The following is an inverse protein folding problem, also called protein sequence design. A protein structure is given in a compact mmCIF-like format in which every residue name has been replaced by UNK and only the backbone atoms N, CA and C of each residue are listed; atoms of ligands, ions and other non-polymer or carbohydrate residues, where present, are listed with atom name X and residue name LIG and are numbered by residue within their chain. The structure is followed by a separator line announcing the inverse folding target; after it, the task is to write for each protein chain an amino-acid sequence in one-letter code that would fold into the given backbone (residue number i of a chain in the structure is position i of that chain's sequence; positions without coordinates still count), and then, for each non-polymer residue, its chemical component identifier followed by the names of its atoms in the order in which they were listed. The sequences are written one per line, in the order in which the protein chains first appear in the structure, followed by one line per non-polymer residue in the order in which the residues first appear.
data_IF_911122510712
#
_entry.id   IF_911122510712
#
_cell.length_a   1.000
_cell.length_b   1.000
_cell.length_c   1.000
_cell.angle_alpha   90.00
_cell.angle_beta   90.00
_cell.angle_gamma   90.00
#
_symmetry.space_group_name_H-M   'P 1'
#
loop_
_entity.id
_entity.type
_entity.pdbx_description
1 polymer ?
#
# COMPACT_ATOMS: atom_id res chain seq x y z
N UNK A 1 37.32 -37.96 5.56
CA UNK A 1 38.26 -37.47 4.85
C UNK A 1 37.29 -36.43 3.95
N UNK A 2 37.35 -35.16 4.14
CA UNK A 2 36.78 -34.05 3.76
C UNK A 2 37.55 -34.75 1.57
N UNK A 3 36.30 -34.47 1.03
CA UNK A 3 36.35 -34.40 -0.24
C UNK A 3 37.10 -32.88 -0.97
N UNK A 4 38.28 -34.04 -1.66
CA UNK A 4 39.65 -32.67 -1.92
C UNK A 4 39.02 -31.63 -2.89
N UNK A 5 37.97 -31.90 -3.53
CA UNK A 5 37.25 -30.66 -4.70
C UNK A 5 36.63 -29.82 -4.24
N UNK A 6 36.28 -29.79 -2.95
CA UNK A 6 35.49 -28.47 -2.10
C UNK A 6 36.25 -27.35 -1.91
N UNK A 7 37.75 -27.35 -2.44
CA UNK A 7 38.55 -26.09 -2.68
C UNK A 7 38.61 -25.39 -3.69
N UNK A 8 37.93 -26.07 -4.45
CA UNK A 8 37.77 -25.18 -5.62
C UNK A 8 36.65 -24.49 -6.06
N UNK A 9 35.98 -24.26 -5.15
CA UNK A 9 35.11 -23.07 -5.46
C UNK A 9 35.46 -21.64 -5.15
N UNK A 10 36.29 -21.45 -4.62
CA UNK A 10 36.50 -20.04 -3.89
C UNK A 10 38.35 -19.84 -3.64
N UNK A 11 39.08 -19.08 -3.98
CA UNK A 11 40.46 -18.42 -3.25
C UNK A 11 39.89 -18.14 -1.86
N UNK A 12 39.67 -19.16 -0.82
CA UNK A 12 39.46 -18.92 0.47
C UNK A 12 40.47 -18.52 1.06
N UNK A 13 41.91 -18.36 0.36
CA UNK A 13 42.87 -18.15 1.40
C UNK A 13 43.23 -16.85 1.33
N UNK A 14 42.49 -16.28 0.25
CA UNK A 14 42.81 -14.57 -0.12
C UNK A 14 41.71 -13.65 0.17
N UNK A 15 40.82 -13.86 1.50
CA UNK A 15 39.44 -13.47 1.61
C UNK A 15 38.20 -13.38 0.67
N UNK A 16 37.40 -13.75 1.48
CA UNK A 16 36.13 -14.18 -0.17
C UNK A 16 35.44 -12.66 0.40
N UNK A 17 35.81 -11.98 -1.18
CA UNK A 17 34.79 -10.46 -1.40
C UNK A 17 33.72 -10.92 -2.09
N UNK A 18 32.73 -10.10 -1.76
CA UNK A 18 31.21 -9.70 -2.20
C UNK A 18 31.15 -8.32 -3.10
N UNK A 19 30.87 -7.97 -4.37
CA UNK A 19 30.65 -6.71 -4.01
C UNK A 19 31.99 -5.80 -4.55
N UNK A 20 33.36 -6.69 -4.57
CA UNK A 20 34.55 -6.38 -4.43
C UNK A 20 35.33 -7.35 -5.33
N UNK A 21 36.47 -6.79 -6.11
CA UNK A 21 37.10 -7.48 -7.18
C UNK A 21 38.83 -7.63 -6.35
N UNK A 22 39.64 -8.48 -6.38
CA UNK A 22 40.80 -8.27 -5.46
C UNK A 22 41.55 -7.28 -5.92
N UNK A 23 41.57 -6.68 -6.95
CA UNK A 23 42.30 -5.66 -7.96
C UNK A 23 41.55 -4.22 -7.30
N UNK A 24 40.71 -4.27 -6.79
CA UNK A 24 40.30 -3.45 -5.95
C UNK A 24 39.80 -2.02 -6.81
N UNK A 25 40.21 -2.48 -8.50
CA UNK A 25 39.66 -1.58 -9.60
C UNK A 25 38.35 -1.98 -10.34
N UNK A 26 37.53 -2.39 -9.37
CA UNK A 26 36.33 -2.71 -10.27
C UNK A 26 34.78 -3.09 -9.07
N UNK A 27 35.05 -2.28 -7.97
CA UNK A 27 33.84 -2.50 -7.47
C UNK A 27 32.84 -2.28 -7.80
N UNK A 28 31.87 -2.95 -7.22
CA UNK A 28 30.34 -2.95 -7.37
C UNK A 28 29.78 -1.52 -7.35
N UNK A 29 29.58 -0.76 -8.54
CA UNK A 29 28.60 0.70 -7.68
C UNK A 29 27.42 0.75 -7.86
N UNK A 30 26.51 -0.07 -6.80
CA UNK A 30 25.34 0.20 -6.84
C UNK A 30 25.26 -0.11 -5.31
N UNK A 31 23.65 -0.45 -4.85
CA UNK A 31 23.07 -0.96 -3.74
C UNK A 31 23.15 -2.52 -3.39
N UNK A 32 23.69 -3.21 -2.52
CA UNK A 32 23.10 -4.83 -2.61
C UNK A 32 22.31 -4.44 -1.15
N UNK A 33 21.30 -5.67 -1.28
CA UNK A 33 20.34 -5.75 -0.44
C UNK A 33 19.89 -6.91 -0.29
N UNK A 34 18.82 -8.11 0.68
CA UNK A 34 19.60 -9.38 1.25
C UNK A 34 19.63 -9.90 0.36
N UNK A 35 21.14 -10.31 0.74
CA UNK A 35 22.58 -10.86 0.67
C UNK A 35 22.56 -12.19 1.64
N UNK A 36 22.19 -13.75 0.55
CA UNK A 36 22.27 -14.92 1.72
C UNK A 36 23.28 -15.77 1.08
N UNK A 37 23.66 -16.10 2.18
CA UNK A 37 24.62 -17.15 2.07
C UNK A 37 24.40 -18.65 2.55
N UNK A 38 24.13 -19.69 1.25
CA UNK A 38 23.86 -21.09 1.83
C UNK A 38 25.12 -22.30 1.91
N UNK A 39 25.25 -22.99 3.20
CA UNK A 39 26.29 -23.79 3.23
C UNK A 39 25.28 -25.11 3.02
N UNK A 40 24.69 -24.97 2.30
CA UNK A 40 23.71 -26.37 1.44
C UNK A 40 23.05 -25.96 0.21
N UNK A 41 22.95 -27.03 -0.50
CA UNK A 41 22.03 -26.61 -2.09
C UNK A 41 20.80 -26.05 -1.53
N UNK A 42 20.25 -25.07 -2.28
CA UNK A 42 18.78 -24.67 -2.14
C UNK A 42 17.75 -25.43 -2.85
N UNK A 43 16.93 -26.45 -2.68
CA UNK A 43 15.78 -27.06 -3.48
C UNK A 43 15.01 -26.05 -4.45
N UNK A 44 14.17 -26.33 -5.04
CA UNK A 44 13.36 -25.64 -5.84
C UNK A 44 12.20 -25.07 -5.18
N UNK A 45 11.64 -25.82 -4.38
CA UNK A 45 10.97 -25.05 -3.43
C UNK A 45 11.34 -24.25 -2.44
N UNK A 46 12.39 -24.30 -2.53
CA UNK A 46 13.23 -22.95 -1.20
C UNK A 46 13.65 -21.94 -2.00
N UNK A 47 14.16 -22.32 -3.53
CA UNK A 47 14.25 -21.09 -4.45
C UNK A 47 12.74 -20.49 -4.54
N UNK A 48 11.69 -20.71 -5.09
CA UNK A 48 10.53 -20.12 -4.86
C UNK A 48 9.74 -19.61 -3.86
N UNK A 49 10.19 -20.13 -2.52
CA UNK A 49 9.77 -19.61 -1.49
C UNK A 49 10.67 -18.08 -0.84
N UNK A 50 12.06 -18.32 -1.44
CA UNK A 50 13.09 -17.57 -1.37
C UNK A 50 12.89 -16.07 -2.49
N UNK A 51 12.55 -16.65 -3.84
CA UNK A 51 12.03 -15.58 -4.63
C UNK A 51 10.82 -14.15 -4.40
N UNK A 52 9.92 -15.60 -3.43
CA UNK A 52 8.56 -14.56 -2.82
C UNK A 52 9.17 -14.28 -1.35
N UNK A 53 10.00 -14.40 -1.05
CA UNK A 53 10.44 -13.88 0.29
C UNK A 53 10.50 -12.15 -0.05
N UNK A 54 11.10 -11.94 -1.00
CA UNK A 54 11.41 -10.53 -1.74
C UNK A 54 10.23 -10.16 -2.57
N UNK A 55 9.25 -10.35 -2.31
CA UNK A 55 7.87 -10.17 -3.19
C UNK A 55 7.13 -9.48 -2.46
N UNK A 56 7.49 -9.55 -1.06
CA UNK A 56 6.37 -8.71 0.16
C UNK A 56 6.28 -7.54 0.39
N UNK A 57 7.32 -6.77 -0.62
CA UNK A 57 7.77 -5.13 -0.87
C UNK A 57 6.54 -4.31 -1.22
N UNK A 58 5.07 -4.94 -1.65
CA UNK A 58 4.05 -3.89 -1.67
C UNK A 58 3.68 -3.03 -0.68
N UNK A 59 3.38 -2.07 -0.77
CA UNK A 59 3.01 -1.04 0.13
C UNK A 59 1.97 -2.05 1.53
N UNK A 60 2.30 -1.88 2.43
CA UNK A 60 1.53 -1.96 3.72
C UNK A 60 0.28 -2.75 3.80
N UNK A 61 -0.58 -1.73 2.30
CA UNK A 61 -1.62 -1.87 2.27
C UNK A 61 -2.59 -2.80 1.37
N UNK A 62 -1.27 -3.67 0.78
CA UNK A 62 -1.57 -4.66 -0.49
C UNK A 62 -1.81 -5.97 0.27
N UNK A 63 -3.06 -5.94 1.67
CA UNK A 63 -3.22 -7.20 1.85
C UNK A 63 -3.51 -8.85 1.56
N UNK A 64 -3.91 -8.80 0.12
CA UNK A 64 -4.35 -9.78 -0.39
C UNK A 64 -2.44 -10.24 -1.40
N UNK A 65 -1.72 -9.87 -1.40
CA UNK A 65 -0.04 -9.71 -2.22
C UNK A 65 -0.37 -9.32 -3.63
N UNK A 66 -1.38 -8.84 -4.55
CA UNK A 66 -1.65 -8.85 -5.44
C UNK A 66 -0.79 -7.45 -6.66
N UNK A 67 0.08 -7.02 -5.54
CA UNK A 67 0.66 -5.54 -6.10
C UNK A 67 -0.15 -4.01 -5.97
N UNK A 68 -1.24 -4.11 -5.85
CA UNK A 68 -2.12 -2.97 -5.55
C UNK A 68 -2.74 -2.93 -4.48
N UNK A 69 -3.31 -1.48 -4.12
CA UNK A 69 -4.10 -0.70 -2.83
C UNK A 69 -4.98 -0.67 -3.20
N UNK A 70 -6.20 -1.30 -2.96
CA UNK A 70 -7.83 -1.06 -3.47
C UNK A 70 -8.60 -1.69 -2.20
N UNK A 71 -10.02 -1.72 -2.91
CA UNK A 71 -10.95 -2.42 -2.18
C UNK A 71 -10.49 -3.83 -1.59
N UNK A 72 -10.28 -4.51 -2.63
CA UNK A 72 -9.68 -6.25 -2.75
C UNK A 72 -9.12 -6.23 -1.05
N UNK A 73 -7.99 -5.17 -1.04
CA UNK A 73 -7.43 -5.45 0.16
C UNK A 73 -8.14 -5.29 1.57
N UNK A 74 -9.10 -4.21 1.58
CA UNK A 74 -9.80 -4.20 2.67
C UNK A 74 -10.37 -5.39 2.94
N UNK A 75 -11.34 -5.97 1.90
CA UNK A 75 -12.11 -7.23 1.89
C UNK A 75 -11.13 -8.38 2.30
N UNK A 76 -9.99 -8.55 1.84
CA UNK A 76 -9.06 -9.58 2.52
C UNK A 76 -8.48 -9.15 4.02
N UNK A 77 -8.73 -8.22 4.20
CA UNK A 77 -8.08 -7.90 5.53
C UNK A 77 -9.44 -7.58 6.47
N UNK A 78 -10.70 -7.54 6.08
CA UNK A 78 -12.32 -8.38 6.97
C UNK A 78 -12.06 -9.84 6.69
N UNK A 79 -11.73 -10.56 6.02
CA UNK A 79 -11.74 -11.92 5.94
C UNK A 79 -10.32 -12.52 7.07
N UNK A 80 -9.70 -11.64 7.07
CA UNK A 80 -8.24 -12.10 8.55
C UNK A 80 -9.09 -11.78 9.55
N UNK A 81 -10.05 -10.63 9.98
CA UNK A 81 -10.46 -10.29 11.29
C UNK A 81 -11.90 -11.37 11.19
N UNK A 82 -12.41 -11.80 10.61
CA UNK A 82 -13.31 -13.01 10.64
C UNK A 82 -12.69 -14.41 10.76
N UNK A 83 -11.47 -14.34 10.15
CA UNK A 83 -10.76 -15.76 10.41
C UNK A 83 -9.83 -15.83 11.98
N UNK A 84 -9.68 -14.53 12.36
CA UNK A 84 -9.12 -14.32 13.64
C UNK A 84 -7.63 -14.10 13.68
N UNK A 85 -7.23 -13.78 12.86
CA UNK A 85 -5.46 -13.78 12.16
C UNK A 85 -5.34 -12.40 12.22
N UNK A 86 -6.84 -11.21 12.40
CA UNK A 86 -6.21 -9.78 12.58
C UNK A 86 -7.53 -9.26 13.31
N UNK A 87 -7.29 -8.03 13.82
CA UNK A 87 -8.12 -7.38 15.00
C UNK A 87 -9.22 -6.35 13.79
N UNK A 88 -10.41 -6.07 14.44
CA UNK A 88 -11.00 -4.51 13.55
C UNK A 88 -10.27 -3.69 14.08
N UNK A 89 -9.77 -3.45 15.21
CA UNK A 89 -8.14 -2.78 15.26
C UNK A 89 -6.99 -2.67 14.38
N UNK A 90 -6.62 -3.42 13.47
CA UNK A 90 -6.23 -3.38 12.48
C UNK A 90 -6.60 -3.11 11.14
N UNK A 91 -7.88 -3.96 11.17
CA UNK A 91 -8.57 -3.67 9.62
C UNK A 91 -8.68 -1.89 9.83
N UNK A 92 -9.18 -1.19 10.61
CA UNK A 92 -9.40 0.18 11.21
C UNK A 92 -8.02 0.83 10.96
N UNK A 93 -7.20 0.68 11.33
CA UNK A 93 -6.05 1.40 10.90
C UNK A 93 -5.03 1.29 9.51
N UNK A 94 -5.62 0.04 8.81
CA UNK A 94 -4.95 0.16 7.39
C UNK A 94 -6.35 0.67 6.76
N UNK A 95 -7.56 1.01 6.78
CA UNK A 95 -8.44 2.11 5.90
C UNK A 95 -7.65 3.51 6.48
N UNK A 96 -7.72 3.91 7.74
CA UNK A 96 -7.73 5.22 8.22
C UNK A 96 -5.95 5.51 8.09
N UNK A 97 -4.98 4.96 8.28
CA UNK A 97 -3.74 5.16 8.46
C UNK A 97 -3.34 5.79 7.00
N UNK A 98 -2.15 6.13 7.40
CA UNK A 98 -1.23 6.94 6.52
C UNK A 98 -0.90 6.24 5.15
N UNK A 99 -0.63 6.90 4.03
CA UNK A 99 0.01 6.51 2.99
C UNK A 99 1.81 6.20 3.29
N UNK A 100 2.10 5.41 2.63
CA UNK A 100 2.02 4.37 1.90
C UNK A 100 1.17 3.09 2.89
N UNK A 101 1.33 3.22 4.12
CA UNK A 101 0.70 1.93 4.77
C UNK A 101 -0.32 1.66 5.15
N UNK A 102 -1.65 2.63 4.42
CA UNK A 102 -2.73 2.66 4.78
C UNK A 102 -3.22 3.35 3.36
N UNK A 103 -5.01 3.37 3.45
CA UNK A 103 -5.72 3.87 2.58
C UNK A 103 -5.74 5.30 2.44
N UNK A 104 -5.46 6.00 3.84
CA UNK A 104 -5.40 7.59 4.22
C UNK A 104 -7.23 7.72 4.18
N UNK A 105 -7.96 6.85 3.86
CA UNK A 105 -9.85 7.20 3.77
C UNK A 105 -10.18 7.50 4.82
N UNK A 106 -11.98 7.38 4.77
CA UNK A 106 -12.76 7.47 6.21
C UNK A 106 -13.43 5.77 5.77
N UNK A 107 -14.11 5.16 7.17
CA UNK A 107 -15.18 4.33 6.83
C UNK A 107 -16.10 4.80 6.04
N UNK A 108 -17.23 4.40 4.73
CA UNK A 108 -17.91 4.87 4.02
C UNK A 108 -17.35 5.27 2.82
N UNK A 109 -16.15 5.24 2.09
CA UNK A 109 -15.68 5.79 1.55
C UNK A 109 -15.38 4.22 0.47
N UNK A 110 -16.49 4.26 -0.74
CA UNK A 110 -16.62 3.52 -1.57
C UNK A 110 -16.58 3.02 -2.63
N UNK A 111 -15.47 4.20 -3.28
CA UNK A 111 -14.76 4.08 -4.19
C UNK A 111 -13.26 4.66 -3.83
N UNK A 112 -12.94 4.83 -3.07
CA UNK A 112 -11.27 5.39 -2.19
C UNK A 112 -11.07 6.59 -2.82
N UNK A 113 -11.56 7.38 -3.09
CA UNK A 113 -11.04 8.95 -3.55
C UNK A 113 -10.85 9.58 -2.49
N UNK A 114 -10.64 9.27 -0.99
CA UNK A 114 -9.97 10.16 -0.01
C UNK A 114 -11.11 10.65 0.90
N UNK A 115 -12.65 10.53 0.10
CA UNK A 115 -14.01 11.54 0.46
C UNK A 115 -15.05 10.29 1.11
N UNK A 116 -15.66 10.91 2.22
CA UNK A 116 -17.09 10.11 2.38
C UNK A 116 -18.19 11.01 2.03
N UNK A 117 -18.87 10.84 0.77
CA UNK A 117 -19.69 11.59 0.51
C UNK A 117 -21.39 10.63 0.20
N UNK A 118 -22.33 11.53 -0.97
CA UNK A 118 -23.64 10.89 -1.41
C UNK A 118 -23.17 9.61 -2.50
N UNK A 119 -22.32 10.05 -3.02
CA UNK A 119 -21.48 9.39 -4.65
C UNK A 119 -20.91 7.61 -3.94
N UNK A 120 -20.22 7.93 -2.70
CA UNK A 120 -20.37 6.93 -2.00
C UNK A 120 -21.25 5.54 -1.22
N UNK A 121 -22.34 6.06 -0.61
CA UNK A 121 -23.95 5.78 -0.69
C UNK A 121 -24.09 5.09 -1.96
N UNK A 122 -24.79 6.14 -2.78
CA UNK A 122 -25.05 5.35 -4.24
C UNK A 122 -23.84 4.47 -4.85
N UNK A 123 -22.97 4.16 -4.78
CA UNK A 123 -21.96 3.46 -5.32
C UNK A 123 -21.90 2.11 -4.40
N UNK A 124 -22.12 2.47 -3.19
CA UNK A 124 -22.78 1.20 -2.20
C UNK A 124 -24.10 0.36 -2.30
N UNK A 125 -24.82 1.10 -3.36
CA UNK A 125 -26.70 0.42 -3.45
C UNK A 125 -26.37 0.05 -4.89
N UNK A 126 -25.34 0.61 -6.00
CA UNK A 126 -25.55 -0.16 -7.38
C UNK A 126 -25.74 -1.37 -7.51
N UNK A 127 -24.99 -2.11 -6.59
CA UNK A 127 -24.64 -4.10 -6.57
C UNK A 127 -25.62 -4.51 -6.44
N UNK A 128 -26.93 -3.49 -5.66
CA UNK A 128 -27.96 -4.00 -4.83
C UNK A 128 -28.02 -5.41 -4.10
N UNK A 129 -27.10 -4.82 -2.59
CA UNK A 129 -26.24 -5.98 -1.48
C UNK A 129 -26.92 -5.93 -0.67
N UNK A 130 -27.53 -4.67 -0.51
CA UNK A 130 -28.36 -3.88 1.04
C UNK A 130 -29.72 -4.66 1.29
N UNK A 131 -29.51 -5.42 2.51
CA UNK A 131 -30.57 -6.23 3.22
C UNK A 131 -31.01 -7.58 2.18
N UNK A 132 -29.85 -7.85 1.21
CA UNK A 132 -29.69 -9.04 0.36
C UNK A 132 -29.71 -10.47 1.11
N UNK A 133 -29.04 -10.36 2.19
CA UNK A 133 -28.35 -11.16 2.66
C UNK A 133 -27.35 -12.13 1.54
N UNK A 134 -26.63 -11.82 0.76
CA UNK A 134 -25.55 -12.03 -0.15
C UNK A 134 -24.26 -11.11 0.37
N UNK A 135 -23.69 -11.97 0.65
CA UNK A 135 -21.97 -11.82 0.51
C UNK A 135 -21.87 -10.05 0.00
N UNK A 136 -21.08 -9.16 0.58
CA UNK A 136 -21.18 -7.77 0.07
C UNK A 136 -19.01 -7.35 0.71
N UNK A 137 -18.61 -6.99 -0.56
CA UNK A 137 -17.39 -6.20 0.11
C UNK A 137 -17.61 -4.91 0.58
N UNK A 138 -16.21 -4.19 0.49
CA UNK A 138 -16.14 -2.63 0.73
C UNK A 138 -16.95 -1.85 -0.21
N UNK A 139 -17.03 -2.20 -1.34
CA UNK A 139 -17.32 -1.29 -2.46
C UNK A 139 -18.79 -1.61 -2.86
N UNK A 140 -19.31 -2.43 -2.33
CA UNK A 140 -20.61 -2.93 -1.92
C UNK A 140 -21.25 -2.48 -0.64
N UNK A 141 -20.81 -1.41 0.07
CA UNK A 141 -21.56 -1.07 1.40
C UNK A 141 -21.06 -1.74 2.74
N UNK A 142 -20.23 -3.03 2.87
CA UNK A 142 -19.64 -4.13 4.03
C UNK A 142 -18.33 -2.79 4.54
N UNK A 143 -18.95 -2.08 5.41
CA UNK A 143 -17.85 -1.01 5.95
C UNK A 143 -17.57 -1.49 7.01
N UNK A 144 -18.34 -1.96 8.04
CA UNK A 144 -17.81 -2.78 9.12
C UNK A 144 -17.12 -4.29 9.02
N UNK A 145 -17.18 -4.38 8.04
CA UNK A 145 -16.24 -6.14 7.55
C UNK A 145 -17.08 -6.71 8.04
N UNK A 146 -18.33 -7.48 7.84
CA UNK A 146 -18.86 -8.27 8.40
C UNK A 146 -19.57 -9.40 7.51
N UNK A 147 -19.49 -9.27 6.10
CA UNK A 147 -19.64 -9.83 4.89
C UNK A 147 -21.07 -9.33 4.66
N UNK A 148 -21.95 -8.34 5.15
CA UNK A 148 -23.71 -7.84 4.68
C UNK A 148 -23.42 -6.28 4.40
N UNK A 149 -24.06 -5.97 3.99
CA UNK A 149 -24.49 -4.65 3.92
C UNK A 149 -26.09 -4.22 4.58
N UNK A 150 -25.75 -4.08 5.51
CA UNK A 150 -27.20 -3.46 6.85
C UNK A 150 -26.60 -2.32 7.02
N UNK A 151 -28.21 -2.02 8.29
CA UNK A 151 -27.97 -0.65 9.11
C UNK A 151 -26.59 -0.63 9.89
N UNK A 152 -25.98 -1.49 9.83
CA UNK A 152 -24.85 -1.61 11.10
C UNK A 152 -23.53 -1.05 10.49
N UNK A 153 -23.28 -1.10 8.70
CA UNK A 153 -22.65 -0.35 8.26
C UNK A 153 -22.57 1.08 8.22
N UNK A 154 -23.70 1.65 7.94
CA UNK A 154 -24.04 2.81 8.37
C UNK A 154 -23.57 3.72 9.44
N UNK A 155 -24.23 2.77 10.42
CA UNK A 155 -24.01 3.07 12.12
C UNK A 155 -22.49 3.33 12.14
N UNK A 156 -21.48 2.19 11.59
CA UNK A 156 -20.15 2.15 12.01
C UNK A 156 -19.69 3.64 11.23
N UNK A 157 -20.21 3.62 10.01
CA UNK A 157 -19.77 4.71 9.27
C UNK A 157 -19.74 6.39 9.47
N UNK A 158 -20.77 6.39 9.96
CA UNK A 158 -21.70 7.49 10.81
C UNK A 158 -21.06 7.89 12.13
N UNK A 159 -20.74 6.98 12.86
CA UNK A 159 -20.03 6.97 14.11
C UNK A 159 -18.65 7.36 14.14
N UNK A 160 -17.75 7.34 13.10
CA UNK A 160 -16.33 6.91 12.45
C UNK A 160 -15.98 8.77 12.04
N UNK A 161 -17.51 9.10 11.75
CA UNK A 161 -17.58 10.96 12.00
C UNK A 161 -16.95 11.29 10.32
N UNK A 162 -16.73 10.35 9.38
CA UNK A 162 -16.05 10.48 7.60
C UNK A 162 -16.99 11.51 6.98
N UNK A 163 -18.29 11.46 7.33
CA UNK A 163 -19.02 12.12 6.26
C UNK A 163 -19.26 13.40 6.36
N UNK A 164 -18.99 13.69 4.87
CA UNK A 164 -18.72 14.99 4.16
C UNK A 164 -17.82 16.03 5.26
N UNK A 165 -16.89 14.70 5.54
CA UNK A 165 -15.88 15.82 6.37
C UNK A 165 -14.29 16.43 5.01
N UNK A 166 -14.38 16.08 3.80
CA UNK A 166 -13.80 16.38 3.24
C UNK A 166 -12.60 15.56 2.89
N UNK A 167 -11.90 15.93 1.30
CA UNK A 167 -10.76 15.26 0.84
C UNK A 167 -10.13 14.48 1.92
N UNK A 168 -9.45 13.39 2.33
CA UNK A 168 -8.06 13.40 3.14
C UNK A 168 -7.31 12.66 1.79
N UNK A 169 -5.49 13.67 1.67
CA UNK A 169 -5.13 12.52 1.11
C UNK A 169 -4.71 13.59 -0.18
N UNK A 170 -5.56 14.93 -0.24
CA UNK A 170 -5.71 15.87 -0.86
C UNK A 170 -4.28 16.44 -0.68
N UNK A 171 -3.28 16.27 -1.77
CA UNK A 171 -1.65 17.15 -1.85
C UNK A 171 -2.26 18.47 -1.80
N UNK A 172 -1.89 19.33 -0.76
CA UNK A 172 -2.20 20.85 -1.12
C UNK A 172 -1.50 21.47 -2.42
N UNK A 173 -2.18 20.94 -3.70
CA UNK A 173 -1.61 21.51 -4.92
C UNK A 173 -1.08 23.55 -4.67
N UNK A 174 0.42 23.20 -4.56
CA UNK A 174 0.36 24.91 -4.42
C UNK A 174 -0.04 25.74 -5.60
N UNK A 175 -1.12 26.64 -5.05
CA UNK A 175 -1.83 27.42 -5.86
C UNK A 175 -0.99 27.84 -7.42
N UNK A 176 -1.59 27.75 -8.45
CA UNK A 176 -0.95 27.94 -9.67
C UNK A 176 -0.40 29.61 -9.43
N UNK A 177 0.78 29.90 -9.97
CA UNK A 177 1.49 30.79 -10.17
C UNK A 177 0.43 31.80 -11.13
N UNK A 178 -0.78 31.83 -10.96
CA UNK A 178 -1.88 32.79 -11.29
C UNK A 178 -1.48 34.26 -10.28
N UNK A 179 -1.33 33.85 -8.77
CA UNK A 179 -1.35 35.09 -8.44
C UNK A 179 -0.29 35.76 -8.45
N UNK A 180 1.42 34.97 -8.41
CA UNK A 180 2.46 35.72 -8.75
C UNK A 180 2.47 36.22 -10.60
N UNK A 181 1.39 35.47 -11.54
CA UNK A 181 1.37 36.38 -12.62
C UNK A 181 0.74 37.40 -12.70
N UNK A 182 -0.70 37.41 -11.97
CA UNK A 182 -1.69 38.65 -11.56
C UNK A 182 -0.71 39.78 -10.91
N UNK A 183 0.61 39.66 -9.79
CA UNK A 183 1.12 40.29 -9.40
C UNK A 183 1.70 41.28 -10.43
N UNK A 184 3.16 40.16 -11.03
CA UNK A 184 3.77 40.89 -12.52
C UNK A 184 2.99 41.60 -13.12
N UNK A 185 1.87 40.92 -13.82
CA UNK A 185 0.88 41.80 -14.75
C UNK A 185 1.00 43.62 -14.33
N UNK A 186 -0.04 43.15 -12.69
CA UNK A 186 -0.06 44.89 -12.47
C UNK A 186 1.17 45.41 -11.76
N UNK A 187 2.47 44.76 -11.78
CA UNK A 187 3.51 45.88 -12.19
C UNK A 187 3.74 46.24 -12.84
N UNK A 188 3.95 45.29 -14.25
CA UNK A 188 4.30 45.73 -15.78
C UNK A 188 3.06 46.77 -16.12
N UNK A 189 2.07 46.89 -15.80
CA UNK A 189 0.91 48.10 -16.05
C UNK A 189 1.48 49.11 -15.25
N UNK A 190 1.86 48.93 -14.02
CA UNK A 190 2.25 49.98 -13.03
C UNK A 190 3.32 50.81 -14.04
N UNK A 191 4.36 49.82 -14.22
CA UNK A 191 5.87 50.90 -15.14
C UNK A 191 5.42 51.27 -16.22
N UNK A 192 4.15 51.04 -17.27
CA UNK A 192 4.28 51.34 -18.15
C UNK A 192 3.17 52.83 -18.16
N UNK A 193 2.95 53.09 -17.03
CA UNK A 193 1.88 54.57 -16.66
C UNK A 193 2.75 55.82 -16.50
N UNK A 194 4.41 55.40 -15.73
CA UNK A 194 5.04 56.51 -15.73
C UNK A 194 6.03 56.85 -17.03
#
# INVERSE_FOLDING_TARGET
AADPLLKQLGDWGQDAYVGLVPDLNRQFDGHMDEFRLYNRGVTADEVSALYSYGASDGPACDVNGDGTCDAADIDAMSQNVIDGTASAADRNALIQGASPDGFNTYLGDSDLNGQFDEQDIVAAFIDGKYLSGDAAGWAQGDWDGNLQFDEQDFVQAFIAGGYLAGPRGAAAVPEPSSLVLLGLGLLAFARRRR
#
